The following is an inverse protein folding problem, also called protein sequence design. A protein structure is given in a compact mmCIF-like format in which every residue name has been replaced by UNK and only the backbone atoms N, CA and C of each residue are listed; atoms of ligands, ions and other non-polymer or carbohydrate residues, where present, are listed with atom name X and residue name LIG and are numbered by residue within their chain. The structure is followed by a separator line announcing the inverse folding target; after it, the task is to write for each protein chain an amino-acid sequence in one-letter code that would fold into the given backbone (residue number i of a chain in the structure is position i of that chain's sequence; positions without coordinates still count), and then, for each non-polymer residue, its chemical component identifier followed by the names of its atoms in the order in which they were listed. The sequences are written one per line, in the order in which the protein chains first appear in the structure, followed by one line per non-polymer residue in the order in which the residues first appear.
data_IF_553221502904
#
_entry.id   IF_553221502904
#
_cell.length_a   1.000
_cell.length_b   1.000
_cell.length_c   1.000
_cell.angle_alpha   90.00
_cell.angle_beta   90.00
_cell.angle_gamma   90.00
#
_symmetry.space_group_name_H-M   'P 1'
#
loop_
_entity.id
_entity.type
_entity.pdbx_description
1 polymer ?
#
# COMPACT_ATOMS: atom_id res chain seq x y z
N UNK A 1 -10.69 -16.64 -0.25
CA UNK A 1 -11.74 -15.58 -0.70
C UNK A 1 -11.87 -14.21 0.12
N UNK A 2 -11.21 -13.23 -0.49
CA UNK A 2 -11.66 -12.01 -0.46
C UNK A 2 -13.01 -11.38 -0.29
N UNK A 3 -13.85 -11.19 0.91
CA UNK A 3 -15.26 -10.50 0.64
C UNK A 3 -15.24 -9.08 0.16
N UNK A 4 -14.89 -8.52 1.26
CA UNK A 4 -14.66 -6.70 0.91
C UNK A 4 -13.34 -6.65 0.27
N UNK A 5 -13.37 -6.27 -1.10
CA UNK A 5 -12.20 -6.06 -1.12
C UNK A 5 -11.72 -4.35 -1.03
N UNK A 6 -12.77 -3.21 -1.24
CA UNK A 6 -12.52 -1.96 -1.23
C UNK A 6 -13.82 -1.54 -0.33
N UNK A 7 -13.47 -0.57 0.46
CA UNK A 7 -14.96 0.21 1.07
C UNK A 7 -14.24 1.75 0.84
N UNK A 8 -15.61 2.64 0.02
CA UNK A 8 -15.51 3.95 -0.49
C UNK A 8 -16.63 4.33 0.41
N UNK A 9 -16.59 5.92 1.22
CA UNK A 9 -17.32 6.07 1.41
C UNK A 9 -16.90 7.59 2.75
N UNK A 10 -17.83 8.00 3.58
CA UNK A 10 -17.14 9.11 4.10
C UNK A 10 -16.81 8.65 5.62
N UNK A 11 -15.69 9.53 5.87
CA UNK A 11 -14.65 9.34 7.32
C UNK A 11 -15.94 9.91 8.40
N UNK A 12 -16.15 9.02 9.46
CA UNK A 12 -17.08 9.50 10.52
C UNK A 12 -16.66 9.56 11.63
N UNK A 13 -15.67 8.71 12.06
CA UNK A 13 -14.61 8.58 13.37
C UNK A 13 -13.32 8.37 12.83
N UNK A 14 -12.34 8.73 13.64
CA UNK A 14 -11.07 8.34 13.93
C UNK A 14 -10.28 8.02 15.50
N UNK A 15 -9.80 6.78 15.68
CA UNK A 15 -9.32 6.12 16.94
C UNK A 15 -8.10 5.85 16.48
N UNK A 16 -6.92 5.65 17.91
CA UNK A 16 -5.25 5.38 17.51
C UNK A 16 -5.30 4.25 16.43
N UNK A 17 -5.80 3.95 15.90
CA UNK A 17 -5.81 2.49 15.20
C UNK A 17 -6.74 2.11 14.00
N UNK A 18 -8.01 3.28 14.00
CA UNK A 18 -8.70 2.66 13.26
C UNK A 18 -9.51 3.76 12.41
N UNK A 19 -10.32 4.07 11.65
CA UNK A 19 -11.02 4.57 10.82
C UNK A 19 -12.65 4.31 10.72
N UNK A 20 -14.03 4.98 10.75
CA UNK A 20 -14.77 4.44 10.75
C UNK A 20 -15.28 4.65 9.21
N UNK A 21 -15.89 4.22 8.29
CA UNK A 21 -16.39 4.36 7.10
C UNK A 21 -17.71 4.62 6.94
N UNK A 22 -18.37 5.46 6.50
CA UNK A 22 -20.01 5.30 6.39
C UNK A 22 -20.06 5.20 5.11
N UNK A 23 -21.20 4.08 4.96
CA UNK A 23 -21.14 4.07 3.28
C UNK A 23 -22.88 3.42 3.21
N UNK A 24 -23.91 4.39 3.24
CA UNK A 24 -25.01 4.58 2.99
C UNK A 24 -25.43 4.42 4.44
N UNK A 25 -25.40 4.61 5.61
CA UNK A 25 -25.70 4.15 6.92
C UNK A 25 -25.34 2.90 7.50
N UNK A 26 -24.53 2.41 6.94
CA UNK A 26 -23.54 0.98 7.48
C UNK A 26 -22.16 2.10 7.69
N UNK A 27 -21.54 1.73 9.23
CA UNK A 27 -20.28 2.26 9.72
C UNK A 27 -19.34 0.92 9.38
N UNK A 28 -18.58 1.41 9.18
CA UNK A 28 -16.87 -0.02 9.07
C UNK A 28 -16.21 0.34 8.93
N UNK A 29 -15.65 -0.16 11.06
CA UNK A 29 -14.38 -0.25 11.00
C UNK A 29 -13.19 -0.82 10.49
N UNK A 30 -12.11 -0.02 10.27
CA UNK A 30 -11.19 -0.28 9.22
C UNK A 30 -10.06 -0.09 10.04
N UNK A 31 -8.81 -1.07 10.62
CA UNK A 31 -7.42 -0.99 10.73
C UNK A 31 -6.78 -0.28 9.88
N UNK A 32 -6.37 0.37 10.14
CA UNK A 32 -5.02 1.15 8.92
C UNK A 32 -3.88 1.39 9.27
N UNK A 33 -2.86 2.09 8.77
CA UNK A 33 -1.56 2.82 9.43
C UNK A 33 -1.37 4.07 10.03
N UNK A 34 -0.86 4.43 10.96
CA UNK A 34 -0.64 5.88 11.43
C UNK A 34 -1.03 6.44 10.64
N UNK A 35 -0.06 7.29 9.28
CA UNK A 35 -0.12 7.70 8.22
C UNK A 35 -1.40 8.05 7.70
N UNK A 36 -2.67 6.37 7.35
CA UNK A 36 -3.70 6.62 7.16
C UNK A 36 -4.16 7.18 7.45
N UNK A 37 -4.29 6.84 8.91
CA UNK A 37 -5.17 7.57 10.00
C UNK A 37 -5.22 9.49 10.31
N UNK A 38 -3.95 9.81 10.03
CA UNK A 38 -3.29 11.30 10.38
C UNK A 38 -3.42 11.89 9.25
N UNK A 39 -3.61 11.07 7.80
CA UNK A 39 -3.62 12.07 6.21
C UNK A 39 -5.36 12.07 6.30
N UNK A 40 -6.87 11.25 6.91
CA UNK A 40 -7.90 11.23 7.21
C UNK A 40 -8.41 12.25 7.58
N UNK A 41 -9.28 12.50 7.25
CA UNK A 41 -10.22 13.82 7.76
C UNK A 41 -11.43 13.69 8.01
N UNK A 42 -12.30 13.46 9.16
CA UNK A 42 -13.58 13.78 9.39
C UNK A 42 -14.54 14.17 8.47
N UNK A 43 -15.58 13.56 7.94
CA UNK A 43 -16.58 14.35 6.59
C UNK A 43 -15.60 14.37 5.19
N UNK A 44 -14.80 13.55 4.93
CA UNK A 44 -14.37 13.65 3.63
C UNK A 44 -14.54 12.10 3.11
N UNK A 45 -14.63 12.03 2.13
CA UNK A 45 -14.93 11.23 1.50
C UNK A 45 -13.58 10.55 1.24
N UNK A 46 -13.61 8.98 1.36
CA UNK A 46 -12.06 8.20 1.25
C UNK A 46 -12.38 6.84 0.54
N UNK A 47 -11.39 6.48 0.19
CA UNK A 47 -11.58 4.94 -0.60
C UNK A 47 -10.62 4.52 0.38
N UNK A 48 -10.65 2.95 0.70
CA UNK A 48 -9.25 2.15 1.49
C UNK A 48 -10.15 0.83 0.68
N UNK A 49 -8.82 0.53 0.37
CA UNK A 49 -8.10 -0.90 -0.17
C UNK A 49 -8.33 -1.85 0.63
N UNK A 50 -8.96 -2.64 1.04
CA UNK A 50 -9.16 -3.73 2.17
C UNK A 50 -8.75 -5.50 1.71
N UNK A 51 -8.09 -5.69 3.31
CA UNK A 51 -7.85 -7.31 3.65
C UNK A 51 -8.61 -7.75 4.50
N UNK A 52 -9.47 -8.42 4.05
CA UNK A 52 -11.24 -8.78 5.19
C UNK A 52 -10.51 -10.04 5.57
N UNK A 53 -10.16 -10.10 7.04
CA UNK A 53 -9.71 -10.99 7.46
C UNK A 53 -10.67 -11.93 8.69
N UNK A 54 -11.14 -13.25 8.32
CA UNK A 54 -11.98 -13.78 8.36
C UNK A 54 -11.42 -14.66 9.43
N UNK A 55 -11.59 -15.14 10.84
CA UNK A 55 -11.14 -16.22 11.60
C UNK A 55 -12.46 -16.37 12.40
N UNK A 56 -12.78 -17.70 13.54
CA UNK A 56 -13.45 -18.82 13.90
C UNK A 56 -14.28 -17.66 15.11
N UNK A 57 -13.82 -16.40 15.59
CA UNK A 57 -14.09 -15.52 16.87
C UNK A 57 -13.75 -14.39 16.42
N UNK A 58 -13.26 -14.10 15.40
CA UNK A 58 -13.46 -12.74 14.86
C UNK A 58 -13.22 -12.35 13.59
N UNK A 59 -13.78 -10.81 13.04
CA UNK A 59 -13.94 -10.72 11.53
C UNK A 59 -13.26 -8.80 11.78
N UNK A 60 -12.54 -9.22 10.92
CA UNK A 60 -11.26 -7.49 10.58
C UNK A 60 -11.34 -7.08 9.59
N UNK A 61 -11.34 -5.85 9.25
CA UNK A 61 -11.26 -4.99 7.95
C UNK A 61 -9.75 -4.55 8.53
N UNK A 62 -8.81 -4.55 7.35
CA UNK A 62 -7.83 -4.12 7.45
C UNK A 62 -7.67 -2.97 6.20
N UNK A 63 -7.07 -1.39 5.95
CA UNK A 63 -7.33 -0.89 4.93
C UNK A 63 -6.02 -0.01 4.48
N UNK A 64 -6.10 0.40 2.99
CA UNK A 64 -4.86 0.86 3.06
C UNK A 64 -5.33 2.07 1.91
N UNK A 65 -4.95 2.92 1.75
CA UNK A 65 -5.03 4.48 1.05
C UNK A 65 -4.79 3.39 -0.68
N UNK A 66 -3.82 3.28 -0.66
CA UNK A 66 -3.23 1.96 -2.00
C UNK A 66 -3.11 0.91 -2.43
N UNK A 67 -3.38 0.33 -3.73
CA UNK A 67 -3.38 -0.95 -3.85
C UNK A 67 -2.10 -1.44 -3.93
N UNK A 68 -1.09 -0.68 -3.72
CA UNK A 68 0.57 -1.15 -3.55
C UNK A 68 0.79 -1.34 -1.78
N UNK A 69 -0.13 -0.40 -0.70
CA UNK A 69 0.17 -0.56 0.57
C UNK A 69 -0.27 -2.21 1.16
N UNK A 70 -2.03 -2.60 0.25
CA UNK A 70 -2.53 -3.65 0.46
C UNK A 70 -1.26 -5.00 0.61
N UNK A 71 -0.82 -4.65 -1.23
CA UNK A 71 -0.23 -6.00 -1.91
C UNK A 71 0.90 -5.80 -0.53
N UNK A 72 1.97 -5.35 -0.22
CA UNK A 72 2.42 -4.92 0.37
C UNK A 72 2.54 -5.78 2.03
N UNK A 73 1.03 -5.48 2.74
CA UNK A 73 0.25 -5.75 3.59
C UNK A 73 0.05 -7.92 4.01
N UNK A 74 -0.28 -7.76 2.41
CA UNK A 74 -0.74 -9.03 1.97
C UNK A 74 0.73 -9.94 1.81
N UNK A 75 1.81 -9.23 1.38
CA UNK A 75 3.13 -9.91 1.73
C UNK A 75 3.75 -10.42 2.58
N UNK A 76 3.76 -9.38 3.77
CA UNK A 76 3.92 -9.06 5.07
C UNK A 76 3.20 -10.09 5.72
N UNK A 77 2.11 -10.46 5.65
CA UNK A 77 1.58 -11.13 6.65
C UNK A 77 1.47 -12.92 6.45
N UNK A 78 2.25 -13.53 4.90
CA UNK A 78 2.57 -14.56 4.75
C UNK A 78 4.28 -15.25 5.53
N UNK A 79 4.60 -13.82 5.70
CA UNK A 79 5.86 -14.09 6.39
C UNK A 79 5.43 -15.01 8.27
N UNK A 80 6.24 -15.97 8.19
CA UNK A 80 5.93 -16.99 9.94
C UNK A 80 6.64 -15.97 11.03
N UNK A 81 5.03 -15.61 11.77
CA UNK A 81 5.64 -14.76 13.06
C UNK A 81 5.26 -13.01 12.74
N UNK A 82 4.97 -12.99 11.29
CA UNK A 82 4.27 -11.54 11.44
C UNK A 82 2.39 -11.78 10.98
N UNK A 83 2.27 -11.01 12.64
CA UNK A 83 0.41 -11.06 12.40
C UNK A 83 -0.09 -9.46 11.70
N UNK A 84 -1.16 -9.49 11.32
CA UNK A 84 -1.91 -7.85 10.90
C UNK A 84 -1.19 -6.93 11.56
N UNK A 85 -1.61 -7.07 12.91
CA UNK A 85 -0.95 -5.91 13.51
C UNK A 85 0.92 -5.29 13.11
N UNK A 86 1.39 -6.37 13.62
CA UNK A 86 3.01 -6.00 13.14
C UNK A 86 2.96 -5.87 11.75
N UNK A 87 2.11 -6.38 10.62
CA UNK A 87 2.17 -5.21 9.45
C UNK A 87 1.83 -4.25 9.61
N UNK A 88 0.88 -4.02 9.68
CA UNK A 88 0.66 -2.86 10.19
C UNK A 88 1.64 -1.48 10.45
N UNK A 89 1.97 -2.18 11.67
CA UNK A 89 2.83 -1.26 12.64
C UNK A 89 4.48 -0.93 11.44
N UNK A 90 4.47 -1.81 10.42
CA UNK A 90 6.14 -1.91 9.80
C UNK A 90 5.34 -0.88 8.44
N UNK A 91 4.12 -1.19 8.16
CA UNK A 91 3.64 0.31 6.89
C UNK A 91 3.63 1.32 7.46
N UNK A 92 3.05 1.26 8.72
CA UNK A 92 3.26 3.06 9.30
C UNK A 92 4.59 3.33 9.54
N UNK A 93 6.35 2.79 9.28
CA UNK A 93 7.47 2.92 9.54
C UNK A 93 7.33 4.52 8.36
N UNK A 94 6.76 4.36 7.22
CA UNK A 94 7.06 5.33 6.18
C UNK A 94 5.98 5.06 4.96
N UNK A 95 6.63 6.11 4.12
CA UNK A 95 5.53 5.67 2.55
C UNK A 95 5.90 4.64 2.27
N UNK A 96 4.80 3.90 1.49
CA UNK A 96 5.08 2.16 1.10
C UNK A 96 6.39 1.87 0.31
N UNK A 97 6.76 2.85 -0.91
CA UNK A 97 7.91 2.41 -1.40
C UNK A 97 9.61 2.56 -0.57
N UNK A 98 9.28 3.73 0.60
CA UNK A 98 10.39 3.46 2.02
C UNK A 98 10.29 1.61 2.38
N UNK A 99 9.32 1.45 3.23
CA UNK A 99 9.17 0.22 3.44
C UNK A 99 9.51 -0.76 2.39
N UNK A 100 9.24 -0.70 1.50
CA UNK A 100 9.76 -1.79 0.17
C UNK A 100 11.11 -2.01 0.07
N UNK A 101 11.70 -1.04 0.34
CA UNK A 101 12.74 -0.65 -0.10
C UNK A 101 13.66 -1.03 0.92
N UNK A 102 13.22 -0.57 2.11
CA UNK A 102 14.33 -1.07 3.14
C UNK A 102 13.97 -2.86 3.22
N UNK A 103 13.20 -3.05 3.08
CA UNK A 103 12.97 -4.80 2.83
C UNK A 103 13.89 -5.40 1.61
N UNK A 104 13.53 -4.69 0.92
CA UNK A 104 14.62 -4.91 -0.63
C UNK A 104 16.17 -5.12 -0.42
N UNK A 105 16.75 -3.80 0.31
CA UNK A 105 17.74 -3.85 1.10
C UNK A 105 18.36 -4.23 1.99
N UNK A 106 17.40 -5.41 2.98
CA UNK A 106 17.62 -5.98 3.84
C UNK A 106 18.07 -4.77 5.28
N UNK A 107 17.47 -3.82 5.45
CA UNK A 107 17.62 -2.71 6.30
C UNK A 107 16.63 -3.34 7.29
N UNK A 108 17.72 -4.20 8.71
CA UNK A 108 16.52 -4.58 9.58
C UNK A 108 16.58 -3.73 10.65
N UNK A 109 16.95 -2.46 10.25
CA UNK A 109 17.66 -1.29 11.46
C UNK A 109 16.02 -0.82 11.81
N UNK A 110 15.85 -0.47 10.15
CA UNK A 110 14.63 0.57 9.84
C UNK A 110 13.11 -1.12 10.19
N UNK A 111 13.23 -2.14 9.92
CA UNK A 111 12.04 -2.89 10.35
C UNK A 111 12.04 -2.82 11.46
N UNK A 112 13.08 -2.90 12.34
CA UNK A 112 12.78 -3.56 13.54
C UNK A 112 12.43 -1.58 14.48
N UNK A 113 12.23 -0.66 13.90
CA UNK A 113 11.16 0.63 14.31
C UNK A 113 10.06 -0.12 14.38
N UNK A 114 9.38 -0.70 13.96
CA UNK A 114 7.66 -1.63 14.34
C UNK A 114 8.18 -1.85 15.36
N UNK A 115 6.75 -1.07 16.04
CA UNK A 115 6.47 -2.25 17.59
C UNK A 115 5.71 -3.06 17.80
N UNK A 116 6.42 -4.68 18.14
CA UNK A 116 5.77 -5.57 18.18
C UNK A 116 6.83 -6.23 16.53
N UNK A 117 8.23 -5.58 16.80
CA UNK A 117 8.71 -6.42 15.77
C UNK A 117 10.24 -6.72 15.87
N UNK A 118 10.99 -7.81 16.35
CA UNK A 118 11.87 -8.25 16.83
C UNK A 118 13.06 -8.40 16.03
N UNK A 119 14.36 -8.29 15.94
CA UNK A 119 15.40 -8.56 15.16
C UNK A 119 15.39 -10.12 14.13
N UNK A 120 14.97 -10.61 15.22
CA UNK A 120 14.33 -12.12 14.98
C UNK A 120 13.06 -11.90 13.17
N UNK A 121 12.47 -11.14 13.52
CA UNK A 121 11.14 -11.15 12.89
C UNK A 121 11.90 -10.76 11.52
N UNK A 122 12.35 -9.36 11.84
CA UNK A 122 12.84 -8.35 10.61
C UNK A 122 13.66 -8.55 10.02
N UNK A 123 14.69 -10.03 10.29
CA UNK A 123 15.99 -10.58 9.62
C UNK A 123 14.29 -11.68 8.79
N UNK A 124 13.79 -12.07 9.30
CA UNK A 124 13.08 -12.89 8.28
C UNK A 124 11.88 -12.74 7.34
N UNK A 125 11.56 -11.26 7.56
CA UNK A 125 10.74 -10.46 6.62
C UNK A 125 11.89 -10.10 5.39
N UNK A 126 12.89 -9.59 5.64
CA UNK A 126 13.82 -9.31 4.68
C UNK A 126 14.24 -10.53 4.00
N UNK A 127 14.60 -11.67 4.62
CA UNK A 127 14.86 -12.54 3.54
C UNK A 127 13.68 -13.26 2.93
N UNK A 128 12.86 -12.84 3.53
CA UNK A 128 11.33 -14.61 2.82
C UNK A 128 10.62 -13.26 1.77
N UNK A 129 11.16 -11.70 1.89
CA UNK A 129 10.29 -10.72 0.33
C UNK A 129 11.43 -9.88 -0.05
N UNK A 130 12.47 -10.08 0.41
CA UNK A 130 13.18 -9.49 -0.55
C UNK A 130 13.63 -9.70 -2.44
N UNK A 131 13.15 -10.31 -2.92
CA UNK A 131 12.99 -10.98 -3.73
C UNK A 131 11.59 -10.92 -4.50
N UNK A 132 10.34 -10.66 -3.44
CA UNK A 132 9.01 -10.55 -3.91
C UNK A 132 8.98 -8.98 -3.70
N UNK A 133 9.39 -8.07 -3.13
CA UNK A 133 9.43 -6.61 -3.09
C UNK A 133 10.11 -6.27 -4.57
N UNK A 134 10.37 -6.46 -5.10
CA UNK A 134 10.98 -6.33 -6.27
C UNK A 134 12.70 -5.50 -5.97
N UNK A 135 13.14 -5.03 -7.13
CA UNK A 135 14.73 -4.51 -7.02
C UNK A 135 14.35 -3.33 -5.92
N UNK A 136 15.61 -2.45 -5.40
CA UNK A 136 15.66 -1.43 -4.85
C UNK A 136 15.35 -0.47 -5.63
N UNK A 137 14.42 0.71 -5.57
CA UNK A 137 14.34 2.03 -6.36
C UNK A 137 15.98 3.06 -5.57
N UNK A 138 16.77 3.17 -6.59
CA UNK A 138 17.90 4.39 -6.35
C UNK A 138 16.85 5.33 -6.03
N UNK A 139 16.57 5.98 -4.69
CA UNK A 139 15.87 7.32 -4.76
C UNK A 139 17.29 8.09 -4.95
N UNK A 140 18.06 7.94 -5.89
CA UNK A 140 18.60 9.17 -6.54
C UNK A 140 17.88 10.74 -5.99
N UNK A 141 18.33 11.66 -5.35
CA UNK A 141 17.67 13.00 -5.21
C UNK A 141 17.42 13.93 -5.87
N UNK A 142 17.20 13.39 -7.32
CA UNK A 142 17.20 14.01 -8.25
C UNK A 142 15.61 13.98 -8.70
N UNK A 143 14.51 14.54 -7.96
CA UNK A 143 13.34 14.89 -8.77
C UNK A 143 13.46 16.63 -9.53
N UNK A 144 13.08 16.54 -10.41
CA UNK A 144 12.92 18.08 -10.97
C UNK A 144 11.58 18.58 -10.09
N UNK A 145 11.77 19.23 -9.47
CA UNK A 145 10.87 20.04 -8.93
C UNK A 145 9.89 20.84 -10.23
N UNK A 146 8.27 19.75 -10.20
CA UNK A 146 7.37 20.28 -11.19
C UNK A 146 6.45 19.29 -11.43
N UNK A 147 5.74 18.79 -10.18
CA UNK A 147 4.21 18.10 -10.77
C UNK A 147 3.57 17.90 -9.35
N UNK A 148 2.62 18.76 -9.58
CA UNK A 148 1.46 18.75 -8.56
C UNK A 148 0.76 18.15 -9.26
N UNK A 149 1.00 16.31 -8.49
CA UNK A 149 -0.16 15.46 -8.53
C UNK A 149 0.08 14.65 -7.62
N UNK A 150 -1.04 15.15 -6.97
CA UNK A 150 -1.64 14.43 -5.59
C UNK A 150 -2.22 12.69 -5.26
N UNK A 151 -2.11 12.31 -4.29
CA UNK A 151 -2.41 11.17 -4.23
C UNK A 151 -3.83 10.45 -4.85
N UNK A 152 -3.26 10.40 -6.34
CA UNK A 152 -4.56 9.62 -7.00
C UNK A 152 -4.27 8.85 -7.44
N UNK A 153 -5.64 7.74 -7.07
CA UNK A 153 -5.37 6.71 -7.94
C UNK A 153 -4.92 6.59 -9.46
N UNK A 154 -3.91 6.45 -9.52
CA UNK A 154 -3.17 6.42 -11.25
C UNK A 154 -4.28 5.45 -11.59
N UNK A 155 -5.55 5.06 -12.25
CA UNK A 155 -5.83 3.77 -12.76
C UNK A 155 -5.21 2.92 -13.85
N UNK A 156 -4.48 4.01 -14.19
CA UNK A 156 -2.92 2.92 -15.35
C UNK A 156 -2.17 2.64 -14.81
N UNK A 157 -1.52 3.12 -13.35
CA UNK A 157 -0.66 2.11 -13.12
C UNK A 157 -1.44 0.74 -12.36
N UNK A 158 -2.74 0.85 -11.76
CA UNK A 158 -2.90 -0.36 -10.93
C UNK A 158 -3.02 -1.08 -12.32
N UNK A 159 -3.79 -1.06 -13.54
CA UNK A 159 -4.16 -1.80 -14.65
C UNK A 159 -2.30 -2.16 -15.02
N UNK A 160 -1.52 -1.95 -15.26
CA UNK A 160 -0.06 -2.62 -15.37
C UNK A 160 0.31 -2.98 -14.37
N UNK A 161 0.12 -2.96 -12.92
CA UNK A 161 0.21 -3.95 -11.88
C UNK A 161 -0.60 -5.36 -12.41
N UNK A 162 -2.13 -4.78 -12.03
CA UNK A 162 -3.02 -6.41 -12.69
C UNK A 162 -2.80 -7.06 -13.93
N UNK A 163 -1.40 -6.37 -14.70
CA UNK A 163 -1.31 -7.15 -15.99
C UNK A 163 -0.36 -7.77 -15.75
N UNK A 164 0.83 -7.73 -14.05
CA UNK A 164 1.69 -8.62 -13.88
C UNK A 164 2.76 -8.19 -13.86
N UNK A 165 2.79 -6.32 -14.25
CA UNK A 165 3.90 -5.83 -14.19
C UNK A 165 4.27 -5.41 -12.61
N UNK A 166 5.86 -5.19 -12.23
CA UNK A 166 5.89 -4.44 -10.63
C UNK A 166 5.85 -2.99 -10.91
N UNK A 167 5.71 -2.82 -9.36
CA UNK A 167 5.23 -1.05 -9.34
C UNK A 167 6.58 -0.16 -10.22
N UNK A 168 7.75 -0.63 -9.79
CA UNK A 168 9.04 0.37 -10.64
C UNK A 168 8.74 0.28 -11.96
N UNK A 169 8.80 -0.94 -12.45
CA UNK A 169 8.40 -1.20 -13.88
C UNK A 169 7.26 -0.51 -14.80
N UNK A 170 5.95 -0.73 -14.25
CA UNK A 170 4.44 0.34 -14.11
C UNK A 170 5.14 1.34 -14.03
N UNK A 171 5.35 2.06 -13.02
CA UNK A 171 6.00 3.75 -12.86
C UNK A 171 7.42 4.14 -13.61
N UNK A 172 7.82 3.18 -14.46
CA UNK A 172 8.80 3.68 -15.64
C UNK A 172 8.28 3.91 -16.78
N UNK A 173 7.28 3.03 -17.21
CA UNK A 173 6.39 2.80 -18.24
C UNK A 173 5.49 3.74 -18.52
N UNK A 174 5.15 4.47 -17.10
CA UNK A 174 4.01 5.56 -17.58
C UNK A 174 4.44 6.52 -17.12
N UNK A 175 5.99 6.82 -16.57
CA UNK A 175 6.64 8.31 -16.40
C UNK A 175 6.88 9.39 -17.99
N UNK A 176 6.75 8.86 -18.96
CA UNK A 176 6.80 9.74 -20.32
C UNK A 176 5.26 9.62 -21.10
N UNK A 177 4.57 9.32 -20.28
CA UNK A 177 3.17 9.24 -20.99
C UNK A 177 2.09 10.42 -20.65
N UNK A 178 1.64 11.22 -21.20
CA UNK A 178 0.77 12.49 -20.61
C UNK A 178 -0.16 12.09 -19.80
N UNK A 179 -0.46 12.71 -18.82
CA UNK A 179 -1.45 12.01 -17.17
C UNK A 179 -2.75 12.62 -18.20
N UNK A 180 -3.22 13.52 -18.73
CA UNK A 180 -4.17 13.75 -19.81
C UNK A 180 -5.35 12.88 -20.16
N UNK A 181 -4.27 11.92 -20.96
CA UNK A 181 -4.79 10.77 -21.45
C UNK A 181 -5.97 9.47 -20.68
N UNK A 182 -7.01 8.86 -21.64
CA UNK A 182 -7.81 8.38 -20.79
C UNK A 182 -6.90 7.16 -20.51
N UNK A 183 -6.85 6.26 -19.40
CA UNK A 183 -6.13 5.11 -18.82
C UNK A 183 -6.05 3.73 -19.75
N UNK A 184 -7.03 3.67 -20.23
CA UNK A 184 -7.10 2.88 -21.45
C UNK A 184 -5.77 3.16 -22.78
N UNK A 185 -5.68 4.58 -22.89
CA UNK A 185 -4.41 5.02 -23.98
C UNK A 185 -3.05 4.96 -23.06
N UNK A 186 -3.26 5.57 -21.98
CA UNK A 186 -1.76 5.30 -20.95
C UNK A 186 -1.27 4.21 -21.02
N UNK A 187 -2.22 3.27 -20.52
CA UNK A 187 -1.47 1.98 -20.29
C UNK A 187 -0.90 1.26 -21.64
N UNK A 188 -1.74 1.46 -23.02
CA UNK A 188 -1.35 1.01 -24.35
C UNK A 188 -0.14 2.02 -24.69
N UNK A 189 0.01 2.79 -24.39
CA UNK A 189 1.23 3.73 -24.90
C UNK A 189 2.52 3.15 -23.64
N UNK A 190 2.35 2.28 -22.43
CA UNK A 190 3.04 2.33 -21.78
C UNK A 190 4.10 1.24 -22.37
N UNK A 191 2.73 -0.08 -22.47
CA UNK A 191 2.91 -1.52 -23.25
C UNK A 191 3.92 -1.21 -24.21
N UNK A 192 3.58 -0.14 -25.67
CA UNK A 192 4.31 -0.12 -26.39
C UNK A 192 5.96 0.09 -26.39
N UNK A 193 6.00 0.94 -25.81
CA UNK A 193 7.71 0.94 -25.14
C UNK A 193 8.30 -0.03 -25.01
N UNK A 194 7.81 -1.22 -24.58
CA UNK A 194 8.46 -2.22 -24.60
C UNK A 194 9.09 -2.93 -25.76
N UNK A 195 8.82 -2.49 -26.65
CA UNK A 195 9.33 -3.36 -28.40
C UNK A 195 10.04 -2.63 -28.63
#
# INVERSE_FOLDING_TARGET
KIMIAYINGEVIEKTTGTVVIDVMGVGYEIFTTAIDIDSARVGEKRKFYTFHSVKENSEELYGFSSLAGKRLFELLITVQGVGPKAALAILGLGEVETVRNAIATTDISFITGASGVGKKSAERIAVSLRDKVGKPSCLTSDRPTGSLIGPNDDEALDALIALGFNLVDATRFLSDVPVDLPTNERVRLALKKRS
#
